data_IF_502000958003
#
_entry.id   IF_502000958003
#
_cell.length_a   1.000
_cell.length_b   1.000
_cell.length_c   1.000
_cell.angle_alpha   90.00
_cell.angle_beta   90.00
_cell.angle_gamma   90.00
#
_symmetry.space_group_name_H-M   'P 1'
#
loop_
_entity.id
_entity.type
_entity.pdbx_description
1 polymer ?
#
# COMPACT_ATOMS: atom_id res chain seq x y z
N UNK A 1 10.78 -6.86 -12.39
CA UNK A 1 9.88 -7.18 -10.96
C UNK A 1 8.80 -6.34 -10.40
N UNK A 2 7.50 -6.22 -10.72
CA UNK A 2 6.31 -5.40 -10.15
C UNK A 2 6.71 -4.91 -8.65
N UNK A 3 6.69 -3.64 -8.13
CA UNK A 3 6.62 -2.91 -6.70
C UNK A 3 5.86 -4.12 -5.24
N UNK A 4 4.74 -4.59 -6.40
CA UNK A 4 3.72 -5.47 -5.79
C UNK A 4 4.36 -6.60 -4.95
N UNK A 5 5.06 -7.42 -6.21
CA UNK A 5 5.66 -8.91 -6.04
C UNK A 5 6.94 -8.71 -4.84
N UNK A 6 7.53 -7.20 -5.23
CA UNK A 6 9.26 -6.98 -4.32
C UNK A 6 7.93 -6.53 -2.37
N UNK A 7 6.95 -6.09 -2.49
CA UNK A 7 6.55 -5.76 -1.19
C UNK A 7 5.85 -7.16 -0.57
N UNK A 8 5.18 -8.18 -1.45
CA UNK A 8 4.92 -9.48 -0.98
C UNK A 8 6.09 -10.13 -0.50
N UNK A 9 7.26 -10.68 -0.88
CA UNK A 9 8.62 -10.84 -0.75
C UNK A 9 9.07 -10.21 0.24
N UNK A 10 8.97 -8.94 0.14
CA UNK A 10 9.48 -8.37 1.67
C UNK A 10 8.70 -8.84 3.09
N UNK A 11 7.50 -8.82 3.17
CA UNK A 11 6.32 -9.34 4.01
C UNK A 11 6.76 -10.49 4.79
N UNK A 12 7.04 -11.55 3.28
CA UNK A 12 6.67 -13.29 3.66
C UNK A 12 8.30 -13.18 4.58
N UNK A 13 9.05 -12.64 4.47
CA UNK A 13 9.90 -12.30 5.11
C UNK A 13 10.83 -11.24 5.92
N UNK A 14 9.93 -10.20 6.71
CA UNK A 14 10.16 -8.97 6.56
C UNK A 14 11.51 -8.69 7.49
N UNK A 15 11.99 -7.92 6.60
CA UNK A 15 13.12 -7.22 6.52
C UNK A 15 12.81 -5.40 6.83
N UNK A 16 12.97 -4.88 7.72
CA UNK A 16 13.02 -2.97 7.18
C UNK A 16 14.08 -2.41 6.65
N UNK A 17 14.89 -3.14 6.41
CA UNK A 17 15.58 -1.92 5.64
C UNK A 17 15.29 -2.62 4.42
N UNK A 18 14.78 -3.49 3.74
CA UNK A 18 13.84 -3.62 1.80
C UNK A 18 13.01 -3.14 1.96
N UNK A 19 12.09 -3.15 2.87
CA UNK A 19 10.97 -2.41 3.00
C UNK A 19 11.21 -0.66 2.82
N UNK A 20 12.24 -0.36 3.26
CA UNK A 20 13.04 1.16 3.14
C UNK A 20 13.28 1.93 1.85
N UNK A 21 14.08 0.35 1.35
CA UNK A 21 14.59 0.48 0.50
C UNK A 21 13.81 0.40 -0.68
N UNK A 22 12.62 0.18 -0.84
CA UNK A 22 11.29 -0.08 -1.84
C UNK A 22 11.11 1.63 -1.57
N UNK A 23 11.28 2.28 -1.33
CA UNK A 23 10.70 3.98 -0.95
C UNK A 23 12.04 4.99 -1.32
N UNK A 24 10.95 5.79 -2.18
CA UNK A 24 12.00 6.94 -2.35
C UNK A 24 12.98 7.79 -0.72
N UNK A 25 13.61 8.40 -0.65
CA UNK A 25 13.96 9.18 0.31
C UNK A 25 13.12 10.06 0.59
N UNK A 26 12.48 11.01 -0.61
CA UNK A 26 11.18 11.61 -0.60
C UNK A 26 9.99 11.40 -0.38
N UNK A 27 9.58 9.84 0.12
CA UNK A 27 8.37 9.26 -0.21
C UNK A 27 7.36 9.91 0.66
N UNK A 28 6.56 10.36 0.99
CA UNK A 28 4.93 11.05 1.65
C UNK A 28 3.95 10.30 1.36
N UNK A 29 3.14 9.89 2.14
CA UNK A 29 2.24 9.11 2.36
C UNK A 29 0.60 10.23 3.12
N UNK A 30 -0.07 9.92 1.94
CA UNK A 30 -1.45 10.56 2.50
C UNK A 30 -2.22 9.75 3.33
N UNK A 31 -3.01 9.87 3.68
CA UNK A 31 -3.67 8.54 5.00
C UNK A 31 -4.88 9.35 5.72
N UNK A 32 -5.69 9.66 5.07
CA UNK A 32 -7.00 10.53 5.37
C UNK A 32 -6.63 11.27 5.46
N UNK A 33 -6.68 12.15 6.44
CA UNK A 33 -5.85 13.97 7.06
C UNK A 33 -4.60 13.56 7.42
N UNK A 34 -3.84 12.51 7.56
CA UNK A 34 -2.40 13.11 7.59
C UNK A 34 -1.67 12.24 6.84
N UNK A 35 -0.69 13.41 7.01
CA UNK A 35 1.00 13.18 5.71
C UNK A 35 2.00 12.70 6.82
N UNK A 36 2.90 11.55 6.26
CA UNK A 36 3.89 10.81 6.64
C UNK A 36 4.57 10.91 6.11
N UNK A 37 5.82 10.98 6.20
CA UNK A 37 7.65 11.02 5.82
C UNK A 37 7.49 9.64 5.29
N UNK A 38 8.69 9.32 4.88
CA UNK A 38 8.83 7.79 4.99
C UNK A 38 9.82 6.95 5.59
N UNK A 39 9.73 7.58 6.84
CA UNK A 39 10.85 7.02 8.26
C UNK A 39 9.19 6.76 8.92
N UNK A 40 8.44 7.81 9.24
CA UNK A 40 7.14 8.02 9.95
C UNK A 40 6.08 6.82 9.46
N UNK A 41 6.71 6.35 7.61
CA UNK A 41 5.76 5.48 7.35
C UNK A 41 6.16 4.18 8.17
N UNK A 42 7.47 3.98 7.68
CA UNK A 42 8.23 2.69 7.81
C UNK A 42 8.22 2.29 9.42
N UNK A 43 8.19 2.95 10.33
CA UNK A 43 8.11 3.14 11.90
C UNK A 43 6.68 2.06 12.02
N UNK A 44 5.55 2.60 11.33
CA UNK A 44 4.20 1.94 11.20
C UNK A 44 4.13 0.76 10.72
N UNK A 45 4.84 0.50 9.18
CA UNK A 45 4.75 -0.75 9.32
C UNK A 45 5.47 -1.76 10.02
N UNK A 46 6.69 -1.24 10.05
CA UNK A 46 7.48 -1.95 11.30
C UNK A 46 6.34 -2.68 12.45
N UNK A 47 5.97 -1.92 12.87
CA UNK A 47 4.72 -2.33 14.20
C UNK A 47 3.70 -3.08 13.21
N UNK A 48 3.46 -3.46 12.37
CA UNK A 48 2.14 -3.97 11.79
C UNK A 48 2.96 -4.98 11.13
N UNK A 49 3.71 -4.89 10.10
CA UNK A 49 4.34 -5.99 9.14
C UNK A 49 4.26 -7.50 10.25
N UNK A 50 4.97 -7.63 11.61
CA UNK A 50 4.88 -8.83 12.46
C UNK A 50 3.88 -8.90 13.10
N UNK A 51 2.48 -8.32 12.62
CA UNK A 51 1.08 -9.26 13.38
C UNK A 51 0.50 -10.23 12.47
N UNK A 52 0.03 -11.42 12.87
CA UNK A 52 -0.09 -12.40 11.91
C UNK A 52 -1.28 -11.84 11.54
N UNK A 53 -2.17 -11.26 11.55
CA UNK A 53 -3.46 -11.24 10.71
C UNK A 53 -3.17 -9.64 9.52
N UNK A 54 -2.11 -9.08 9.67
CA UNK A 54 -1.95 -7.88 9.04
C UNK A 54 -1.20 -8.57 7.80
N UNK A 55 -1.89 -8.87 6.40
CA UNK A 55 -2.14 -9.43 4.94
C UNK A 55 -2.82 -8.94 4.37
N UNK A 56 -2.81 -7.54 4.06
CA UNK A 56 -3.25 -6.54 3.14
C UNK A 56 -2.72 -7.22 1.45
N UNK A 57 -1.32 -7.39 1.53
CA UNK A 57 -0.53 -7.90 0.25
C UNK A 57 -1.49 -9.13 -0.22
N UNK A 58 -1.72 -10.11 0.46
CA UNK A 58 -2.43 -11.44 -0.12
C UNK A 58 -3.70 -11.25 -0.83
N UNK A 59 -4.23 -10.10 -0.05
CA UNK A 59 -5.77 -9.62 -0.38
C UNK A 59 -5.91 -8.76 -1.66
N UNK A 60 -4.97 -8.02 -1.69
CA UNK A 60 -4.99 -6.95 -2.76
C UNK A 60 -4.99 -7.67 -4.27
N UNK A 61 -5.83 -6.72 -5.02
CA UNK A 61 -6.15 -6.57 -6.48
C UNK A 61 -4.72 -5.67 -6.65
N UNK A 62 -4.29 -5.54 -7.92
CA UNK A 62 -3.52 -4.84 -8.43
C UNK A 62 -4.11 -4.19 -9.66
N UNK A 63 -4.69 -3.27 -9.63
CA UNK A 63 -5.63 -2.74 -10.02
C UNK A 63 -5.00 -2.65 -12.37
N UNK A 64 -3.96 -1.89 -11.87
CA UNK A 64 -2.97 -1.71 -12.65
C UNK A 64 -1.52 -1.22 -12.37
N UNK A 65 -0.37 -1.05 -12.98
CA UNK A 65 0.32 -1.02 -12.55
C UNK A 65 1.65 -0.50 -14.24
N UNK A 66 2.45 0.56 -13.82
CA UNK A 66 3.30 0.62 -14.82
C UNK A 66 4.16 1.63 -14.21
N UNK A 67 5.33 2.08 -14.87
CA UNK A 67 6.42 2.88 -14.68
C UNK A 67 6.57 4.02 -13.70
N UNK A 68 5.27 4.35 -13.59
CA UNK A 68 5.21 5.79 -12.86
C UNK A 68 3.99 5.68 -11.75
N UNK A 69 3.24 4.42 -11.84
CA UNK A 69 2.22 4.32 -11.11
C UNK A 69 1.43 2.80 -10.89
N UNK A 70 0.91 2.48 -9.74
CA UNK A 70 0.46 1.19 -9.06
C UNK A 70 -0.56 1.52 -8.37
N UNK A 71 -1.46 0.99 -8.81
CA UNK A 71 -3.10 1.20 -8.06
C UNK A 71 -3.27 -0.06 -7.40
N UNK A 72 -3.88 0.01 -5.97
CA UNK A 72 -3.71 -1.19 -5.51
C UNK A 72 -5.67 -1.05 -4.62
N UNK A 73 -6.06 -2.40 -5.20
CA UNK A 73 -7.90 -2.35 -3.97
C UNK A 73 -8.14 -3.73 -3.33
N UNK A 74 -8.59 -3.42 -2.17
CA UNK A 74 -8.83 -4.98 -1.58
C UNK A 74 -10.03 -4.06 -0.89
N UNK A 75 -10.88 -5.17 0.18
CA UNK A 75 -11.52 -5.40 0.88
C UNK A 75 -10.86 -5.54 2.32
N UNK A 76 -11.62 -4.76 3.52
CA UNK A 76 -11.28 -4.93 4.71
C UNK A 76 -12.32 -4.81 5.32
N UNK A 77 -12.69 -6.07 5.67
CA UNK A 77 -14.25 -6.29 6.15
C UNK A 77 -15.36 -5.43 5.35
N UNK A 78 -15.91 -4.62 6.22
CA UNK A 78 -17.37 -3.55 5.14
C UNK A 78 -16.79 -2.23 4.42
N UNK A 79 -15.34 -2.13 4.63
CA UNK A 79 -14.93 -1.11 3.64
C UNK A 79 -14.22 -1.69 2.80
N UNK A 80 -14.19 -0.70 1.64
CA UNK A 80 -12.99 -0.99 0.77
C UNK A 80 -11.24 0.04 0.14
N UNK A 81 -10.53 -0.49 0.51
CA UNK A 81 -9.54 0.18 0.51
C UNK A 81 -8.72 0.57 -1.06
N UNK A 82 -7.91 1.43 -1.43
CA UNK A 82 -7.77 1.61 -2.52
C UNK A 82 -6.42 2.96 -2.00
N UNK A 83 -5.21 2.15 -2.32
CA UNK A 83 -3.97 2.85 -2.30
C UNK A 83 -3.80 2.96 -3.96
N UNK A 84 -2.88 4.41 -4.22
CA UNK A 84 -2.83 4.62 -5.24
C UNK A 84 -0.90 5.31 -5.15
N UNK A 85 0.13 4.59 -5.84
CA UNK A 85 1.47 4.65 -5.65
C UNK A 85 1.84 5.19 -6.70
N UNK A 86 2.66 6.53 -6.89
CA UNK A 86 3.53 6.80 -7.63
C UNK A 86 4.93 6.96 -7.31
N UNK A 87 5.81 6.43 -8.62
CA UNK A 87 6.96 6.06 -8.63
C UNK A 87 7.63 6.88 -9.25
N UNK A 88 8.95 7.36 -8.53
CA UNK A 88 10.28 7.91 -8.83
C UNK A 88 11.28 6.87 -8.99
N UNK A 89 12.23 6.60 -9.74
CA UNK A 89 13.40 5.91 -9.54
C UNK A 89 13.33 4.20 -9.43
N UNK A 90 11.82 3.79 -9.98
CA UNK A 90 11.48 2.46 -9.76
C UNK A 90 11.09 2.06 -8.34
N UNK A 91 11.08 3.22 -7.75
CA UNK A 91 10.42 3.43 -6.00
C UNK A 91 9.60 4.23 -6.04
N UNK A 92 8.57 3.47 -4.60
CA UNK A 92 7.44 4.58 -3.74
C UNK A 92 7.99 5.85 -3.76
N UNK A 93 6.79 6.82 -4.26
CA UNK A 93 7.45 8.56 -3.77
C UNK A 93 6.29 8.98 -3.39
N UNK A 94 5.00 8.65 -3.77
CA UNK A 94 4.07 9.37 -3.05
C UNK A 94 2.80 8.49 -3.01
N UNK A 95 2.47 8.52 -1.82
CA UNK A 95 1.19 7.10 -1.62
C UNK A 95 -0.01 7.88 -0.99
N UNK A 96 -1.29 7.37 -1.64
CA UNK A 96 -2.45 7.72 -1.25
C UNK A 96 -3.06 7.03 -0.89
N UNK A 97 -3.63 6.46 0.53
CA UNK A 97 -4.75 4.93 0.59
C UNK A 97 -5.95 6.39 1.29
N UNK A 98 -6.93 5.59 0.45
CA UNK A 98 -8.36 5.48 1.05
C UNK A 98 -9.36 4.38 1.51
N UNK A 99 -10.13 5.00 3.07
CA UNK A 99 -11.22 4.08 3.08
C UNK A 99 -12.82 4.49 2.84
N UNK A 100 -13.12 3.65 2.34
CA UNK A 100 -14.84 4.08 2.59
C UNK A 100 -15.59 2.65 2.72
N UNK A 101 -16.83 2.90 3.75
CA UNK A 101 -17.52 2.23 3.60
C UNK A 101 -17.85 1.15 2.59
N UNK A 102 -18.33 0.38 2.01
CA UNK A 102 -18.63 -0.69 0.98
C UNK A 102 -21.06 0.05 0.67
N UNK A 103 -21.53 0.76 1.69
CA UNK A 103 -22.59 1.12 1.42
C UNK A 103 -22.32 2.22 0.87
N UNK A 104 -21.36 2.96 1.54
CA UNK A 104 -21.29 4.25 0.16
C UNK A 104 -20.71 3.99 -1.41
N UNK A 105 -20.23 3.24 -1.43
CA UNK A 105 -19.83 2.60 -3.02
C UNK A 105 -20.83 2.93 -3.71
N UNK A 106 -20.02 3.55 -5.15
CA UNK A 106 -21.48 3.49 -6.32
C UNK A 106 -22.29 2.04 -7.36
N UNK A 107 -20.64 1.36 -7.15
CA UNK A 107 -20.78 0.45 -7.42
C UNK A 107 -20.69 -0.91 -6.51
N UNK A 108 -20.80 -1.21 -5.52
CA UNK A 108 -20.64 -2.09 -4.69
C UNK A 108 -19.88 -3.72 -5.34
N UNK A 109 -20.57 -4.06 -6.44
CA UNK A 109 -19.98 -5.18 -6.78
C UNK A 109 -19.03 -5.27 -7.66
N UNK A 110 -18.20 -4.32 -7.76
CA UNK A 110 -16.82 -4.39 -7.85
C UNK A 110 -16.02 -4.83 -7.56
N UNK A 111 -16.19 -4.10 -6.33
CA UNK A 111 -15.12 -4.34 -5.38
C UNK A 111 -14.98 -5.76 -4.99
N UNK A 112 -15.78 -6.49 -4.70
CA UNK A 112 -16.38 -7.97 -4.18
C UNK A 112 -14.88 -8.88 -5.04
#
# INVERSE_FOLDING_TARGET
MSIHDELCACFQSYDPQVFQDLHHEDFMMVRELELSTRDEHCEIINELAVKPDWDWHLKAEVVHENAFCIEWRWRDRDEIVTNVGLKKNGKLWRSIISRIPISDTPNPHIYR
#
